data_IF_298232270803
#
_entry.id   IF_298232270803
#
_cell.length_a   1.000
_cell.length_b   1.000
_cell.length_c   1.000
_cell.angle_alpha   90.00
_cell.angle_beta   90.00
_cell.angle_gamma   90.00
#
_symmetry.space_group_name_H-M   'P 1'
#
loop_
_entity.id
_entity.type
_entity.pdbx_description
1 polymer ?
#
# COMPACT_ATOMS: atom_id res chain seq x y z
N UNK A 1 -27.72 30.67 -7.55
CA UNK A 1 -26.92 29.64 -6.47
C UNK A 1 -25.91 29.83 -6.29
N UNK A 2 -24.94 30.45 -5.65
CA UNK A 2 -23.61 30.51 -5.72
C UNK A 2 -22.85 29.28 -4.43
N UNK A 3 -22.43 28.23 -5.16
CA UNK A 3 -21.81 27.10 -4.03
C UNK A 3 -20.72 27.74 -2.88
N UNK A 4 -20.92 27.79 -1.66
CA UNK A 4 -20.31 27.89 -0.66
C UNK A 4 -18.48 27.23 -1.15
N UNK A 5 -17.64 28.58 -1.50
CA UNK A 5 -16.53 28.45 -1.58
C UNK A 5 -15.41 27.46 -0.71
N UNK A 6 -15.59 27.07 0.14
CA UNK A 6 -15.02 25.61 0.59
C UNK A 6 -15.48 24.32 0.22
N UNK A 7 -16.58 24.09 -0.42
CA UNK A 7 -16.91 22.99 -1.23
C UNK A 7 -16.70 22.58 -2.38
N UNK A 8 -16.09 23.75 -2.98
CA UNK A 8 -15.51 23.62 -4.28
C UNK A 8 -13.96 23.49 -4.32
N UNK A 9 -13.63 24.15 -3.16
CA UNK A 9 -11.96 23.85 -2.81
C UNK A 9 -11.78 22.20 -2.07
N UNK A 10 -12.70 21.58 -1.83
CA UNK A 10 -12.65 20.66 -1.45
C UNK A 10 -12.79 19.51 -2.56
N UNK A 11 -13.95 19.67 -3.32
CA UNK A 11 -13.73 18.98 -4.66
C UNK A 11 -12.92 19.10 -5.28
N UNK A 12 -12.26 20.26 -5.29
CA UNK A 12 -11.20 20.73 -6.34
C UNK A 12 -9.83 19.80 -6.16
N UNK A 13 -9.70 19.90 -4.56
CA UNK A 13 -8.55 18.65 -4.04
C UNK A 13 -8.71 17.35 -4.23
N UNK A 14 -9.72 16.55 -3.50
CA UNK A 14 -10.37 15.30 -4.36
C UNK A 14 -9.93 14.79 -5.50
N UNK A 15 -11.08 15.67 -6.65
CA UNK A 15 -10.17 15.94 -8.17
C UNK A 15 -9.07 15.58 -8.31
N UNK A 16 -8.15 16.40 -8.33
CA UNK A 16 -6.83 16.74 -8.60
C UNK A 16 -5.61 16.00 -8.60
N UNK A 17 -5.84 15.06 -6.62
CA UNK A 17 -4.90 14.28 -6.14
C UNK A 17 -5.42 12.53 -6.23
N UNK A 18 -6.62 12.69 -6.87
CA UNK A 18 -7.06 10.82 -7.89
C UNK A 18 -6.88 11.16 -9.08
N UNK A 19 -5.31 10.93 -9.15
CA UNK A 19 -4.74 10.77 -10.48
C UNK A 19 -3.42 10.40 -10.41
N UNK A 20 -3.17 9.41 -11.38
CA UNK A 20 -1.74 8.57 -11.45
C UNK A 20 -0.54 9.70 -11.30
N UNK A 21 -0.42 10.64 -11.79
CA UNK A 21 0.64 11.18 -11.51
C UNK A 21 0.70 11.91 -9.93
N UNK A 22 0.15 12.12 -9.04
CA UNK A 22 0.15 12.27 -7.71
C UNK A 22 0.48 11.22 -7.04
N UNK A 23 -0.48 10.04 -7.38
CA UNK A 23 -0.31 8.37 -6.71
C UNK A 23 1.53 8.60 -6.80
N UNK A 24 1.70 8.53 -8.13
CA UNK A 24 3.77 8.03 -8.75
C UNK A 24 4.18 9.00 -7.52
N UNK A 25 4.30 10.46 -7.80
CA UNK A 25 5.07 11.50 -7.41
C UNK A 25 4.88 10.97 -5.49
N UNK A 26 4.14 11.15 -5.24
CA UNK A 26 4.13 11.40 -3.65
C UNK A 26 4.57 9.61 -2.82
N UNK A 27 4.56 8.98 -3.82
CA UNK A 27 4.98 7.44 -3.66
C UNK A 27 6.63 7.67 -3.76
N UNK A 28 7.04 8.55 -4.32
CA UNK A 28 8.82 8.43 -4.54
C UNK A 28 9.20 8.50 -3.24
N UNK A 29 9.02 9.79 -2.47
CA UNK A 29 9.73 9.73 -1.01
C UNK A 29 9.31 8.71 0.04
N UNK A 30 8.59 8.01 -0.34
CA UNK A 30 8.29 6.28 0.35
C UNK A 30 9.37 5.11 -0.15
N UNK A 31 9.06 5.04 -1.79
CA UNK A 31 10.33 3.94 -2.06
C UNK A 31 12.03 4.70 -1.45
N UNK A 32 12.30 5.76 -1.83
CA UNK A 32 13.67 6.37 -1.56
C UNK A 32 14.00 6.15 -0.24
N UNK A 33 13.14 6.55 1.32
CA UNK A 33 13.19 6.26 2.35
C UNK A 33 12.83 4.72 2.70
N UNK A 34 12.37 3.62 1.78
CA UNK A 34 12.28 2.69 2.13
C UNK A 34 13.85 1.83 1.73
N UNK A 35 14.57 2.27 0.48
CA UNK A 35 16.28 1.89 0.19
C UNK A 35 16.90 2.02 0.70
N UNK A 36 16.83 4.00 1.64
CA UNK A 36 17.98 4.41 2.24
C UNK A 36 18.15 3.67 3.98
N UNK A 37 16.71 3.28 4.00
CA UNK A 37 16.25 2.37 5.58
C UNK A 37 16.85 0.95 5.38
N UNK A 38 16.78 0.07 4.40
CA UNK A 38 17.09 -0.86 4.35
C UNK A 38 18.92 -1.09 4.48
N UNK A 39 19.46 0.17 3.24
CA UNK A 39 20.70 0.23 3.29
C UNK A 39 21.30 0.75 4.49
N UNK A 40 20.59 1.51 5.40
CA UNK A 40 20.96 1.92 6.52
C UNK A 40 21.70 0.52 7.62
N UNK A 41 20.10 0.12 7.43
CA UNK A 41 19.37 -1.08 8.22
C UNK A 41 20.09 -2.26 8.53
N UNK A 42 20.90 -2.67 6.98
CA UNK A 42 21.41 -3.94 6.48
C UNK A 42 22.64 -4.04 5.94
N UNK A 43 24.08 -3.23 6.57
CA UNK A 43 25.03 -3.22 6.19
C UNK A 43 26.06 -4.65 5.43
N UNK A 44 25.38 -5.34 5.87
CA UNK A 44 26.01 -6.53 6.21
C UNK A 44 25.11 -7.61 5.03
N UNK A 45 25.74 -8.16 4.22
CA UNK A 45 24.86 -8.84 2.92
C UNK A 45 24.69 -10.22 2.64
N UNK A 46 24.88 -10.53 4.19
CA UNK A 46 24.21 -11.97 4.00
C UNK A 46 23.34 -12.41 4.61
N UNK A 47 22.72 -11.56 5.48
CA UNK A 47 21.08 -12.11 5.76
C UNK A 47 20.05 -10.32 5.31
N UNK A 48 19.84 -10.10 3.88
CA UNK A 48 18.77 -9.25 4.00
C UNK A 48 17.16 -9.15 4.51
N UNK A 49 16.82 -8.79 5.58
CA UNK A 49 15.47 -8.52 5.58
C UNK A 49 14.60 -7.88 4.72
N UNK A 50 13.83 -8.14 4.13
CA UNK A 50 12.96 -7.07 3.01
C UNK A 50 11.63 -7.87 2.95
N UNK A 51 10.59 -6.90 2.67
CA UNK A 51 9.27 -7.40 2.15
C UNK A 51 9.14 -8.51 1.10
N UNK A 52 8.53 -9.53 1.32
CA UNK A 52 8.21 -10.65 0.60
C UNK A 52 7.62 -10.40 -0.68
N UNK A 53 6.92 -9.24 -0.80
CA UNK A 53 6.48 -8.74 -1.98
C UNK A 53 7.91 -8.24 -2.93
N UNK A 54 8.61 -7.50 -2.24
CA UNK A 54 10.09 -7.27 -2.80
C UNK A 54 11.02 -8.20 -3.37
N UNK A 55 10.75 -9.40 -2.85
CA UNK A 55 11.71 -10.79 -2.64
C UNK A 55 11.35 -11.05 -3.51
N UNK A 56 9.86 -11.47 -4.14
CA UNK A 56 9.24 -12.25 -5.72
C UNK A 56 9.47 -10.93 -6.74
N UNK A 57 9.53 -9.90 -6.43
CA UNK A 57 9.37 -9.35 -7.80
C UNK A 57 11.01 -9.42 -8.18
N UNK A 58 12.17 -9.37 -7.16
CA UNK A 58 13.53 -9.73 -7.33
C UNK A 58 13.67 -11.00 -7.93
N UNK A 59 13.34 -12.38 -7.25
CA UNK A 59 13.19 -13.33 -7.81
C UNK A 59 12.88 -13.99 -9.39
N UNK A 60 11.84 -13.04 -9.28
CA UNK A 60 11.29 -12.72 -11.09
C UNK A 60 12.35 -12.36 -12.00
N UNK A 61 13.03 -11.56 -11.24
CA UNK A 61 14.45 -10.89 -11.98
C UNK A 61 15.56 -11.05 -12.17
N UNK A 62 15.81 -12.26 -11.65
CA UNK A 62 16.97 -12.57 -11.13
C UNK A 62 17.11 -13.68 -12.08
N UNK A 63 16.54 -14.26 -12.97
CA UNK A 63 16.14 -15.20 -13.86
C UNK A 63 16.96 -14.41 -14.55
N UNK A 64 16.81 -13.02 -15.40
CA UNK A 64 17.72 -11.91 -15.87
C UNK A 64 19.16 -11.83 -16.11
N UNK A 65 19.68 -12.14 -14.71
CA UNK A 65 20.69 -12.46 -14.19
C UNK A 65 21.55 -10.84 -13.96
N UNK A 66 20.93 -9.86 -13.64
CA UNK A 66 21.58 -8.48 -13.09
C UNK A 66 21.16 -7.91 -12.06
N UNK A 67 22.19 -7.06 -11.39
CA UNK A 67 21.71 -6.53 -9.96
C UNK A 67 20.63 -6.39 -9.60
N UNK A 68 20.10 -6.54 -8.72
CA UNK A 68 18.66 -6.53 -8.50
C UNK A 68 18.12 -5.19 -8.09
N UNK A 69 19.01 -4.21 -7.40
CA UNK A 69 18.92 -2.79 -7.28
C UNK A 69 18.54 -2.22 -8.28
N UNK A 70 19.21 -2.38 -9.68
CA UNK A 70 19.44 -1.45 -10.80
C UNK A 70 17.82 -2.25 -11.49
N UNK A 71 16.93 -3.57 -11.35
CA UNK A 71 15.93 -3.54 -11.62
C UNK A 71 14.79 -2.56 -11.19
N UNK A 72 14.70 -2.88 -9.48
CA UNK A 72 13.53 -2.15 -9.02
C UNK A 72 13.39 -0.26 -9.67
N UNK A 73 14.90 -0.28 -9.57
CA UNK A 73 15.14 1.54 -10.20
C UNK A 73 14.52 1.36 -11.44
N UNK A 74 14.41 0.50 -12.31
CA UNK A 74 14.44 0.57 -13.72
C UNK A 74 12.63 0.63 -13.96
N UNK A 75 12.42 -0.40 -13.34
CA UNK A 75 10.36 -0.48 -13.02
C UNK A 75 9.86 0.90 -12.66
N UNK A 76 10.57 1.68 -11.81
CA UNK A 76 10.19 2.32 -11.08
C UNK A 76 10.25 3.71 -12.15
N UNK A 77 11.22 4.07 -12.63
CA UNK A 77 11.74 4.83 -14.25
C UNK A 77 10.78 5.03 -14.97
N UNK A 78 10.38 3.46 -15.48
CA UNK A 78 9.39 3.13 -16.90
C UNK A 78 8.33 3.22 -16.33
N UNK A 79 7.75 3.00 -15.21
CA UNK A 79 6.12 3.63 -14.89
C UNK A 79 6.26 5.14 -14.99
N UNK A 80 7.14 5.46 -14.41
CA UNK A 80 7.57 6.84 -14.34
C UNK A 80 7.33 7.95 -15.68
N UNK A 81 7.97 7.14 -16.26
CA UNK A 81 7.89 7.92 -17.76
C UNK A 81 6.55 7.10 -18.51
N UNK A 82 5.80 6.45 -18.25
CA UNK A 82 4.29 5.94 -18.83
C UNK A 82 3.27 7.04 -18.04
N UNK A 83 3.53 7.14 -17.18
CA UNK A 83 2.85 8.15 -15.77
C UNK A 83 3.02 9.57 -16.62
N UNK A 84 4.10 10.06 -16.53
CA UNK A 84 4.47 11.57 -17.00
C UNK A 84 4.26 11.69 -18.57
N UNK A 85 4.58 10.72 -19.18
CA UNK A 85 3.57 10.26 -20.82
C UNK A 85 2.50 10.88 -20.53
N UNK A 86 1.18 9.80 -19.94
CA UNK A 86 0.04 9.73 -19.92
C UNK A 86 -0.57 11.02 -19.19
N UNK A 87 0.10 11.37 -18.48
CA UNK A 87 -0.37 12.94 -17.51
C UNK A 87 0.40 14.02 -18.23
N UNK A 88 1.24 14.21 -18.57
CA UNK A 88 2.28 15.45 -19.04
C UNK A 88 1.22 16.92 -18.86
N UNK A 89 0.04 16.51 -19.68
CA UNK A 89 -1.12 17.84 -19.38
C UNK A 89 -1.35 18.51 -18.28
N UNK A 90 -0.89 17.69 -16.95
CA UNK A 90 -1.51 17.80 -15.41
C UNK A 90 -0.07 18.06 -14.69
N UNK A 91 0.62 18.09 -15.09
CA UNK A 91 2.01 18.76 -14.60
C UNK A 91 2.10 20.08 -14.63
N UNK A 92 1.79 20.73 -14.89
CA UNK A 92 1.08 22.32 -14.76
C UNK A 92 0.34 22.67 -13.73
N UNK A 93 -0.79 21.40 -13.36
CA UNK A 93 -2.17 21.98 -12.55
C UNK A 93 -1.35 21.36 -10.86
N UNK A 94 -0.14 20.89 -10.68
CA UNK A 94 0.47 20.17 -9.81
C UNK A 94 0.69 21.36 -8.85
N UNK A 95 -0.13 21.26 -7.55
CA UNK A 95 0.06 21.57 -6.26
C UNK A 95 0.72 20.89 -5.38
N UNK A 96 2.00 21.80 -4.43
CA UNK A 96 2.78 21.47 -4.21
C UNK A 96 2.29 21.02 -2.59
N UNK A 97 0.98 22.02 -2.09
CA UNK A 97 0.62 22.08 -0.68
C UNK A 97 -0.10 20.75 -0.71
N UNK A 98 -0.94 20.11 -1.55
CA UNK A 98 -1.44 19.02 -1.58
C UNK A 98 -0.69 17.54 -1.28
N UNK A 99 0.12 17.58 -1.74
CA UNK A 99 1.27 16.35 -0.96
C UNK A 99 0.95 16.70 0.65
N UNK A 100 1.50 17.43 1.22
CA UNK A 100 1.25 17.69 2.72
C UNK A 100 -0.06 17.01 3.20
N UNK A 101 -1.25 17.82 2.53
CA UNK A 101 -2.77 17.27 2.73
C UNK A 101 -2.74 16.28 2.45
N UNK A 102 -2.34 15.90 1.70
CA UNK A 102 -2.64 14.18 1.21
C UNK A 102 -1.86 12.97 2.34
N UNK A 103 -0.98 13.56 3.19
CA UNK A 103 0.20 12.86 4.12
C UNK A 103 -0.90 13.15 5.18
N UNK A 104 -1.16 14.17 5.71
CA UNK A 104 -2.11 13.77 6.64
C UNK A 104 -3.43 13.55 6.55
N UNK A 105 -4.11 13.35 5.54
CA UNK A 105 -5.00 12.43 5.07
C UNK A 105 -4.95 11.13 5.22
N UNK A 106 -4.05 10.88 4.87
CA UNK A 106 -3.50 9.42 5.05
C UNK A 106 -3.29 8.75 6.20
N UNK A 107 -2.71 9.88 7.22
CA UNK A 107 -2.23 9.48 8.61
C UNK A 107 -3.83 9.63 9.06
N UNK A 108 -4.76 10.22 8.79
CA UNK A 108 -6.26 10.19 9.54
C UNK A 108 -6.86 8.89 8.90
N UNK A 109 -6.53 8.39 8.07
CA UNK A 109 -7.05 6.58 7.62
C UNK A 109 -6.05 5.94 8.32
N UNK A 110 -5.16 6.08 8.51
CA UNK A 110 -4.38 4.84 8.92
C UNK A 110 -5.13 4.89 10.51
N UNK A 111 -4.88 6.34 11.55
CA UNK A 111 -5.45 6.26 12.89
C UNK A 111 -6.85 5.66 12.84
N UNK A 112 -8.04 6.29 11.69
CA UNK A 112 -9.34 5.56 11.72
C UNK A 112 -9.04 4.33 12.04
N UNK A 113 -8.16 3.17 10.70
CA UNK A 113 -8.19 2.19 10.95
C UNK A 113 -7.64 1.30 11.83
N UNK A 114 -6.85 1.92 12.43
CA UNK A 114 -5.90 1.46 13.91
C UNK A 114 -7.40 1.19 14.77
N UNK A 115 -8.18 2.33 14.74
CA UNK A 115 -9.18 2.26 16.04
C UNK A 115 -10.15 1.29 15.78
N UNK A 116 -10.56 0.64 14.29
CA UNK A 116 -11.49 0.30 13.64
C UNK A 116 -11.20 -1.16 13.82
N UNK A 117 -10.39 -1.92 13.41
CA UNK A 117 -9.87 -3.14 12.88
C UNK A 117 -9.56 -3.53 14.77
N UNK A 118 -8.71 -2.67 15.14
CA UNK A 118 -7.95 -3.45 16.95
C UNK A 118 -9.65 -3.48 17.48
N UNK A 119 -10.55 -2.53 17.36
CA UNK A 119 -11.83 -2.98 17.85
C UNK A 119 -12.49 -3.73 17.81
N UNK A 120 -12.84 -4.11 16.45
CA UNK A 120 -13.31 -4.72 15.91
C UNK A 120 -13.08 -5.90 15.83
N UNK A 121 -11.58 -6.59 15.95
CA UNK A 121 -11.19 -8.07 15.89
C UNK A 121 -11.05 -8.33 17.58
N UNK A 122 -10.57 -7.48 18.51
CA UNK A 122 -10.86 -8.08 19.84
C UNK A 122 -12.03 -7.85 20.40
N UNK A 123 -13.03 -7.21 20.01
CA UNK A 123 -14.40 -7.26 20.23
C UNK A 123 -15.02 -8.60 19.61
N UNK A 124 -14.61 -8.85 18.87
CA UNK A 124 -15.16 -10.14 17.73
C UNK A 124 -14.87 -11.54 18.75
N UNK A 125 -13.33 -11.32 18.76
CA UNK A 125 -12.47 -12.39 19.32
C UNK A 125 -12.62 -12.71 21.14
N UNK A 126 -12.24 -11.86 21.57
CA UNK A 126 -12.15 -11.04 23.11
C UNK A 126 -10.54 -12.15 23.19
N UNK A 127 -9.87 -11.93 22.91
CA UNK A 127 -8.85 -12.42 22.28
C UNK A 127 -7.50 -11.16 22.61
N UNK A 128 -6.54 -11.30 23.77
CA UNK A 128 -5.53 -10.12 23.86
C UNK A 128 -4.45 -10.39 22.67
N UNK A 129 -3.98 -9.00 22.12
CA UNK A 129 -2.87 -9.51 20.96
C UNK A 129 -2.03 -10.20 21.10
N UNK A 130 -1.63 -11.15 20.57
CA UNK A 130 -0.90 -12.15 20.45
C UNK A 130 0.76 -11.19 19.68
N UNK A 131 1.78 -10.93 20.91
CA UNK A 131 3.37 -10.88 20.62
C UNK A 131 3.76 -11.98 19.60
N UNK A 132 4.63 -12.84 18.72
CA UNK A 132 5.82 -11.28 19.16
C UNK A 132 6.79 -11.63 17.74
N UNK A 133 7.51 -10.89 17.08
CA UNK A 133 8.97 -11.61 16.19
C UNK A 133 10.19 -10.57 16.89
N UNK A 134 10.71 -10.91 18.48
CA UNK A 134 11.69 -10.73 18.67
C UNK A 134 12.62 -11.09 17.59
N UNK A 135 13.12 -10.49 16.71
CA UNK A 135 14.41 -10.20 16.21
C UNK A 135 15.10 -9.27 15.21
N UNK A 136 14.04 -8.48 15.06
CA UNK A 136 14.25 -6.80 14.27
C UNK A 136 14.54 -6.16 14.73
N UNK A 137 15.75 -5.18 14.77
CA UNK A 137 15.57 -3.84 15.27
C UNK A 137 14.86 -2.75 14.99
N UNK A 138 14.10 -1.72 15.43
CA UNK A 138 13.64 -0.66 15.20
C UNK A 138 13.65 -0.45 14.13
N UNK A 139 14.86 -0.25 13.31
CA UNK A 139 15.39 0.24 12.09
C UNK A 139 14.65 -0.26 10.86
N UNK A 140 15.19 -2.16 11.17
CA UNK A 140 14.53 -2.74 10.25
C UNK A 140 12.64 -2.55 10.09
N UNK A 141 12.49 -2.87 11.44
CA UNK A 141 11.23 -2.75 11.02
C UNK A 141 10.13 -1.76 10.75
N UNK A 142 10.87 -0.38 10.86
CA UNK A 142 10.84 0.93 10.34
C UNK A 142 10.73 0.89 8.40
N UNK A 143 11.86 0.31 8.15
CA UNK A 143 12.29 -0.19 7.23
C UNK A 143 11.39 -1.16 5.90
N UNK A 144 10.81 -2.15 7.12
CA UNK A 144 9.86 -2.80 6.44
C UNK A 144 8.51 -2.43 6.32
N UNK A 145 7.80 -1.70 7.42
CA UNK A 145 6.92 -0.43 7.32
C UNK A 145 6.28 0.25 6.31
N UNK A 146 7.64 0.73 5.61
CA UNK A 146 7.57 1.70 4.47
C UNK A 146 7.37 0.77 3.11
N UNK A 147 8.06 -0.12 3.24
CA UNK A 147 8.16 -1.24 1.83
C UNK A 147 6.83 -1.66 1.79
N UNK A 148 6.29 -2.70 3.06
CA UNK A 148 4.91 -2.88 3.05
C UNK A 148 3.91 -2.05 2.56
N UNK A 149 4.08 -0.91 2.56
CA UNK A 149 2.92 0.17 2.12
C UNK A 149 3.49 0.46 0.83
N UNK A 150 4.79 0.66 0.07
CA UNK A 150 4.78 0.33 -1.40
C UNK A 150 4.68 -1.04 -2.03
N UNK A 151 4.98 -1.85 -1.67
CA UNK A 151 5.74 -3.35 -2.58
C UNK A 151 4.03 -3.82 -2.30
N UNK A 152 3.49 -4.21 -1.02
CA UNK A 152 1.90 -4.75 -0.92
C UNK A 152 1.02 -4.32 -2.16
N UNK A 153 1.20 -2.78 -1.69
CA UNK A 153 -0.42 -1.99 -2.58
C UNK A 153 -0.20 -2.12 -3.83
N UNK A 154 1.01 -1.99 -4.41
CA UNK A 154 1.47 -2.06 -5.95
C UNK A 154 0.96 -3.29 -6.15
N UNK A 155 1.17 -4.62 -5.43
CA UNK A 155 1.40 -6.19 -6.18
C UNK A 155 -0.62 -6.01 -5.84
N UNK A 156 -1.03 -6.05 -4.79
CA UNK A 156 -1.98 -6.19 -4.36
C UNK A 156 -3.58 -5.21 -4.65
N UNK A 157 -3.00 -4.14 -5.19
CA UNK A 157 -4.01 -3.07 -5.21
C UNK A 157 -4.11 -2.93 -6.81
N UNK A 158 -2.87 -2.72 -7.46
CA UNK A 158 -2.38 -2.13 -9.00
C UNK A 158 -3.14 -3.16 -9.55
N UNK A 159 -2.10 -4.45 -9.28
CA UNK A 159 -1.73 -5.81 -10.33
C UNK A 159 -2.94 -6.54 -10.25
N UNK A 160 -3.19 -7.09 -8.56
CA UNK A 160 -4.46 -7.91 -8.51
C UNK A 160 -5.38 -7.27 -8.74
N UNK A 161 -6.07 -6.16 -7.84
CA UNK A 161 -7.34 -5.71 -8.11
C UNK A 161 -7.81 -5.26 -9.45
N UNK A 162 -6.23 -4.79 -9.90
CA UNK A 162 -6.68 -4.10 -11.61
C UNK A 162 -6.93 -5.13 -12.69
N UNK A 163 -6.75 -7.00 -12.25
CA UNK A 163 -6.61 -7.74 -13.11
C UNK A 163 -7.59 -8.51 -12.59
N UNK A 164 -8.28 -8.70 -11.13
CA UNK A 164 -9.90 -9.09 -11.15
C UNK A 164 -10.89 -7.91 -12.13
N UNK A 165 -10.83 -6.80 -11.80
CA UNK A 165 -11.66 -5.70 -12.29
C UNK A 165 -11.55 -5.88 -13.93
N UNK A 166 -10.12 -6.05 -14.53
CA UNK A 166 -10.41 -6.48 -16.14
C UNK A 166 -10.50 -8.15 -16.33
N UNK A 167 -10.78 -8.49 -15.49
CA UNK A 167 -11.38 -10.81 -15.58
C UNK A 167 -13.24 -10.14 -15.26
N UNK A 168 -13.41 -9.77 -14.19
CA UNK A 168 -14.81 -9.48 -14.02
C UNK A 168 -15.62 -8.53 -15.06
N UNK A 169 -15.10 -8.12 -15.90
CA UNK A 169 -15.85 -6.80 -16.58
C UNK A 169 -16.54 -7.95 -17.70
N UNK A 170 -16.28 -8.97 -17.99
CA UNK A 170 -16.32 -10.21 -18.69
C UNK A 170 -17.71 -10.85 -18.25
N UNK A 171 -17.39 -11.42 -17.05
CA UNK A 171 -18.86 -11.91 -16.00
C UNK A 171 -19.62 -11.34 -15.91
N UNK A 172 -19.51 -9.95 -14.87
CA UNK A 172 -20.30 -8.69 -14.00
C UNK A 172 -20.48 -7.77 -14.57
N UNK A 173 -21.59 -7.60 -15.10
CA UNK A 173 -22.39 -6.66 -15.87
C UNK A 173 -22.33 -5.14 -14.81
N UNK A 174 -22.84 -5.56 -13.68
CA UNK A 174 -23.42 -4.56 -12.56
C UNK A 174 -22.06 -3.95 -12.10
N UNK A 175 -21.51 -2.49 -12.51
CA UNK A 175 -20.49 -1.85 -12.03
C UNK A 175 -20.38 -2.30 -10.63
N UNK A 176 -20.94 -1.77 -9.50
CA UNK A 176 -20.49 -1.55 -8.25
C UNK A 176 -20.37 -3.12 -7.61
N UNK A 177 -20.92 -4.10 -8.05
CA UNK A 177 -21.34 -5.41 -7.48
C UNK A 177 -20.26 -5.91 -8.23
N UNK A 178 -19.00 -5.42 -9.22
CA UNK A 178 -17.98 -5.58 -10.15
C UNK A 178 -16.84 -5.36 -9.29
N UNK A 179 -16.64 -4.03 -8.40
CA UNK A 179 -15.95 -3.67 -7.50
C UNK A 179 -15.88 -4.40 -6.32
N UNK A 180 -16.97 -4.48 -5.54
CA UNK A 180 -17.56 -5.05 -4.43
C UNK A 180 -16.69 -6.70 -4.61
N UNK A 181 -16.90 -7.10 -5.69
CA UNK A 181 -16.07 -8.59 -5.39
C UNK A 181 -14.13 -8.53 -5.47
N UNK A 182 -14.05 -7.91 -6.32
CA UNK A 182 -12.73 -7.40 -6.53
C UNK A 182 -12.17 -6.97 -5.23
N UNK A 183 -12.41 -6.07 -4.86
CA UNK A 183 -12.41 -5.68 -3.08
C UNK A 183 -12.47 -6.76 -2.41
N UNK A 184 -13.49 -7.61 -2.03
CA UNK A 184 -13.41 -8.86 -1.58
C UNK A 184 -12.24 -10.43 -2.01
N UNK A 185 -12.23 -9.95 -2.76
CA UNK A 185 -11.75 -11.49 -3.37
C UNK A 185 -9.83 -11.07 -2.99
N UNK A 186 -9.57 -9.80 -3.30
CA UNK A 186 -7.93 -9.54 -3.23
C UNK A 186 -7.87 -9.20 -1.92
N UNK A 187 -8.74 -8.88 -1.09
CA UNK A 187 -8.22 -8.89 0.57
C UNK A 187 -8.80 -10.03 0.98
N UNK A 188 -9.33 -11.26 0.23
CA UNK A 188 -9.05 -12.63 0.67
C UNK A 188 -7.80 -13.41 0.30
N UNK A 189 -7.13 -12.87 -0.71
CA UNK A 189 -6.05 -13.52 -1.43
C UNK A 189 -4.74 -12.59 -0.38
N UNK A 190 -5.24 -11.36 -0.03
CA UNK A 190 -4.18 -10.60 0.62
C UNK A 190 -3.72 -11.41 1.92
N UNK A 191 -5.03 -12.04 2.90
CA UNK A 191 -5.05 -11.97 3.75
C UNK A 191 -4.28 -13.74 3.73
N UNK A 192 -4.60 -14.13 2.85
CA UNK A 192 -4.03 -15.88 2.74
C UNK A 192 -2.45 -15.98 2.38
N UNK A 193 -2.49 -14.99 1.49
CA UNK A 193 -1.07 -15.58 1.01
C UNK A 193 0.19 -14.92 2.45
N UNK A 194 -0.52 -14.37 3.81
CA UNK A 194 0.24 -14.12 4.79
C UNK A 194 0.47 -15.54 5.43
N UNK A 195 -0.03 -16.79 4.90
CA UNK A 195 0.20 -17.53 5.60
C UNK A 195 1.06 -19.08 5.03
N UNK A 196 1.62 -18.94 4.05
CA UNK A 196 2.36 -19.67 2.76
C UNK A 196 3.17 -19.11 2.87
N UNK A 197 4.50 -20.70 1.92
CA UNK A 197 5.87 -20.19 2.55
C UNK A 197 6.63 -20.19 3.74
N UNK A 198 7.77 -20.50 3.34
CA UNK A 198 8.77 -20.46 5.06
C UNK A 198 9.00 -19.36 5.86
N UNK A 199 8.50 -18.35 5.52
CA UNK A 199 8.49 -17.19 5.86
C UNK A 199 6.91 -16.69 6.56
N UNK A 200 5.91 -17.93 6.34
CA UNK A 200 4.43 -17.76 6.71
C UNK A 200 3.99 -17.42 7.84
N UNK A 201 2.65 -16.70 8.67
CA UNK A 201 2.68 -16.53 10.00
C UNK A 201 1.59 -18.05 10.43
N UNK A 202 1.53 -17.95 11.16
CA UNK A 202 1.34 -19.09 11.83
C UNK A 202 -0.64 -19.13 12.14
N UNK A 203 -1.31 -19.54 11.15
CA UNK A 203 -2.53 -19.42 11.01
C UNK A 203 -3.19 -18.89 12.64
N UNK A 204 -4.17 -17.67 12.68
CA UNK A 204 -4.71 -17.61 13.92
C UNK A 204 -6.31 -16.72 12.57
N UNK A 205 -7.14 -17.48 13.22
CA UNK A 205 -8.07 -16.67 12.68
C UNK A 205 -8.63 -14.71 13.00
N UNK A 206 -8.05 -14.64 13.99
CA UNK A 206 -7.61 -13.25 14.24
C UNK A 206 -6.71 -12.53 13.46
N UNK A 207 -5.62 -13.70 13.23
CA UNK A 207 -4.86 -12.55 12.34
C UNK A 207 -5.40 -12.82 11.17
N UNK A 208 -6.01 -13.42 10.42
CA UNK A 208 -6.33 -13.71 8.83
C UNK A 208 -7.46 -12.60 9.10
N UNK A 209 -8.25 -12.45 10.50
CA UNK A 209 -9.89 -11.53 9.61
C UNK A 209 -9.50 -10.18 9.99
N UNK A 210 -8.41 -9.80 11.04
CA UNK A 210 -7.06 -8.55 10.55
C UNK A 210 -7.00 -8.08 9.67
N UNK A 211 -6.30 -9.01 8.89
CA UNK A 211 -5.26 -8.67 7.39
C UNK A 211 -6.37 -8.52 6.34
N UNK A 212 -7.55 -9.76 6.32
CA UNK A 212 -9.06 -9.66 5.27
C UNK A 212 -9.84 -8.10 5.63
N UNK A 213 -10.01 -7.63 6.89
CA UNK A 213 -10.28 -6.29 7.08
C UNK A 213 -9.71 -5.23 6.71
N UNK A 214 -8.24 -5.45 6.93
CA UNK A 214 -7.21 -4.59 6.58
C UNK A 214 -7.18 -4.02 5.10
N UNK A 215 -6.95 -5.32 4.77
CA UNK A 215 -6.87 -5.39 3.02
C UNK A 215 -8.19 -5.15 2.28
N UNK A 216 -9.48 -4.85 2.80
CA UNK A 216 -10.53 -4.81 2.35
C UNK A 216 -10.90 -3.15 2.20
N UNK A 217 -10.57 -2.43 3.63
CA UNK A 217 -10.16 -0.80 3.93
C UNK A 217 -8.79 -0.72 2.65
N UNK A 218 -7.49 -1.15 2.69
CA UNK A 218 -7.14 -0.39 1.69
C UNK A 218 -7.43 -0.24 0.41
N UNK A 219 -7.98 -1.88 -0.17
CA UNK A 219 -9.08 -1.79 -1.52
C UNK A 219 -9.92 -0.73 -1.32
N UNK A 220 -10.60 0.27 -0.46
CA UNK A 220 -11.14 0.80 -0.85
C UNK A 220 -11.27 2.23 -0.85
N UNK A 221 -9.58 2.28 0.14
CA UNK A 221 -8.95 3.49 -0.42
C UNK A 221 -8.40 3.79 -2.05
N UNK A 222 -7.48 2.79 -2.05
CA UNK A 222 -7.22 2.53 -3.81
C UNK A 222 -8.41 3.01 -4.31
N UNK A 223 -9.53 2.24 -4.42
CA UNK A 223 -10.45 2.39 -5.14
C UNK A 223 -11.12 4.20 -5.50
N UNK A 224 -10.78 4.60 -4.18
CA UNK A 224 -11.84 5.88 -4.24
C UNK A 224 -10.34 7.22 -4.13
N UNK A 225 -9.45 6.87 -3.59
CA UNK A 225 -8.46 7.75 -3.70
C UNK A 225 -7.14 7.34 -4.56
N UNK A 226 -6.59 6.21 -4.83
CA UNK A 226 -5.69 5.76 -5.86
C UNK A 226 -4.69 5.47 -5.10
N UNK A 227 -3.68 4.71 -5.41
CA UNK A 227 -2.32 3.49 -4.80
C UNK A 227 -1.84 5.01 -4.09
N UNK A 228 -1.21 5.87 -4.24
CA UNK A 228 -0.28 6.60 -3.23
C UNK A 228 -1.19 6.64 -1.99
N UNK A 229 -2.14 7.30 -1.97
CA UNK A 229 -3.04 7.48 -0.94
C UNK A 229 -2.79 5.87 0.20
N UNK A 230 -3.24 4.43 -0.66
CA UNK A 230 -3.21 3.19 0.20
C UNK A 230 -2.38 3.19 0.75
N UNK A 231 -0.85 3.16 -0.26
CA UNK A 231 0.51 3.00 0.12
C UNK A 231 0.65 3.85 1.52
N UNK A 232 0.57 4.97 1.34
CA UNK A 232 0.82 5.75 2.53
C UNK A 232 -0.05 5.87 3.92
N UNK A 233 -1.18 5.64 3.63
CA UNK A 233 -1.66 4.82 4.54
C UNK A 233 -1.68 3.56 5.32
N UNK A 234 -1.05 2.75 4.60
CA UNK A 234 -0.49 1.36 4.80
C UNK A 234 0.37 1.30 5.98
N UNK A 235 1.44 2.49 5.19
CA UNK A 235 3.13 2.59 5.71
C UNK A 235 2.99 3.37 6.80
N UNK A 236 1.79 4.35 7.27
CA UNK A 236 1.71 5.33 8.82
C UNK A 236 1.61 3.93 9.30
N UNK A 237 0.13 3.63 8.91
CA UNK A 237 -1.01 2.40 9.89
C UNK A 237 0.65 1.54 10.46
N UNK A 238 1.30 0.97 9.79
CA UNK A 238 2.57 0.04 10.10
C UNK A 238 3.90 0.35 11.06
N UNK A 239 3.86 2.15 10.59
CA UNK A 239 4.86 3.39 11.60
C UNK A 239 3.97 3.54 13.00
N UNK A 240 2.69 3.17 12.80
CA UNK A 240 2.10 3.67 14.04
C UNK A 240 2.49 2.31 15.62
N UNK A 241 1.72 1.34 14.71
CA UNK A 241 2.10 -0.19 15.22
C UNK A 241 3.12 -0.28 15.78
N UNK A 242 4.45 0.24 15.21
CA UNK A 242 5.79 -0.08 15.85
C UNK A 242 6.42 0.79 16.38
N UNK A 243 5.62 1.95 16.43
CA UNK A 243 5.80 3.70 17.45
C UNK A 243 5.14 2.75 19.29
N UNK A 244 3.54 2.77 18.99
CA UNK A 244 3.16 2.86 20.16
C UNK A 244 2.64 0.94 20.54
N UNK A 245 3.49 0.59 20.23
CA UNK A 245 2.92 -0.95 20.41
C UNK A 245 4.16 -2.29 20.36
#
# INVERSE_FOLDING_TARGET
MSEAPSRSRLKSYFNSTHTLLYSYLISLPLLLLYEILIFVAQPDTEQVVRISVDVWIKTLFSYFGQDVLSITLIFVALIGIFVLYKERNKLGSLKAGYFMTMLIEASAYAFILALLISTTVSGLLQIAAYQTVESLSTLQQLALSLGAGLYEELFFRVILVGLLLLVLKYMVQTKWLRFALAMVIAALLFSAVHYIGDLGDTFTLSSFLFRFLFGLALNAIYIFRGFGMAAWTHAIYDLMVVAFL
#
